data_IF_805977636760
#
_entry.id   IF_805977636760
#
_cell.length_a   1.000
_cell.length_b   1.000
_cell.length_c   1.000
_cell.angle_alpha   90.00
_cell.angle_beta   90.00
_cell.angle_gamma   90.00
#
_symmetry.space_group_name_H-M   'P 1'
#
loop_
_entity.id
_entity.type
_entity.pdbx_description
1 polymer ?
#
# COMPACT_ATOMS: atom_id res chain seq x y z
N UNK A 1 -33.55 -30.88 -19.45
CA UNK A 1 -32.41 -30.62 -18.39
C UNK A 1 -32.33 -30.21 -17.35
N UNK A 2 -32.15 -31.17 -16.46
CA UNK A 2 -32.30 -31.31 -14.69
C UNK A 2 -31.82 -30.09 -13.94
N UNK A 3 -32.90 -29.97 -12.78
CA UNK A 3 -33.05 -29.37 -11.97
C UNK A 3 -31.80 -29.07 -11.15
N UNK A 4 -30.98 -30.31 -10.60
CA UNK A 4 -30.00 -30.41 -10.51
C UNK A 4 -28.70 -29.49 -11.14
N UNK A 5 -28.84 -29.14 -12.26
CA UNK A 5 -27.52 -28.30 -12.78
C UNK A 5 -28.06 -27.19 -13.19
N UNK A 6 -29.22 -26.62 -13.28
CA UNK A 6 -29.63 -25.40 -13.09
C UNK A 6 -29.13 -24.44 -11.57
N UNK A 7 -29.31 -25.89 -10.76
CA UNK A 7 -28.51 -25.46 -8.95
C UNK A 7 -27.05 -25.00 -9.03
N UNK A 8 -26.52 -25.95 -9.48
CA UNK A 8 -25.10 -25.54 -9.36
C UNK A 8 -24.83 -24.44 -10.26
N UNK A 9 -24.95 -24.32 -11.46
CA UNK A 9 -25.01 -22.87 -12.52
C UNK A 9 -25.47 -21.98 -11.60
N UNK A 10 -26.48 -21.63 -11.37
CA UNK A 10 -26.52 -19.97 -10.16
C UNK A 10 -25.88 -20.18 -9.15
N UNK A 11 -25.38 -20.89 -8.66
CA UNK A 11 -24.43 -20.72 -7.45
C UNK A 11 -23.09 -20.33 -7.37
N UNK A 12 -22.46 -20.71 -8.80
CA UNK A 12 -21.22 -20.00 -9.13
C UNK A 12 -21.18 -19.09 -9.38
N UNK A 13 -22.42 -18.74 -10.28
CA UNK A 13 -22.52 -17.12 -10.94
C UNK A 13 -22.59 -16.07 -9.45
N UNK A 14 -22.87 -16.32 -8.02
CA UNK A 14 -23.37 -15.03 -7.12
C UNK A 14 -21.68 -15.11 -6.61
N UNK A 15 -21.00 -16.56 -6.55
CA UNK A 15 -19.78 -16.24 -5.51
C UNK A 15 -18.81 -15.23 -6.93
N UNK A 16 -18.68 -15.25 -8.07
CA UNK A 16 -18.65 -14.27 -8.84
C UNK A 16 -18.86 -13.08 -8.64
N UNK A 17 -19.44 -12.52 -8.37
CA UNK A 17 -20.36 -10.80 -8.07
C UNK A 17 -19.69 -10.58 -6.50
N UNK A 18 -18.76 -10.82 -5.80
CA UNK A 18 -18.62 -10.29 -4.09
C UNK A 18 -17.45 -9.76 -4.96
N UNK A 19 -16.64 -10.01 -5.71
CA UNK A 19 -15.11 -9.57 -5.92
C UNK A 19 -14.76 -8.17 -6.37
N UNK A 20 -16.01 -7.37 -6.71
CA UNK A 20 -16.05 -6.00 -7.32
C UNK A 20 -15.93 -4.78 -6.16
N UNK A 21 -16.15 -5.36 -4.96
CA UNK A 21 -16.13 -4.16 -3.42
C UNK A 21 -14.57 -4.16 -3.12
N UNK A 22 -13.34 -4.38 -3.82
CA UNK A 22 -12.35 -3.93 -3.43
C UNK A 22 -12.11 -3.03 -2.95
N UNK A 23 -11.07 -2.65 -1.55
CA UNK A 23 -10.74 -0.75 -1.55
C UNK A 23 -9.10 -0.78 -2.44
N UNK A 24 -9.33 -1.60 -3.43
CA UNK A 24 -8.15 -1.95 -4.11
C UNK A 24 -8.18 -0.39 -4.97
N UNK A 25 -9.36 0.52 -5.57
CA UNK A 25 -9.07 1.66 -6.14
C UNK A 25 -10.68 2.67 -5.67
N UNK A 26 -10.22 3.56 -5.46
CA UNK A 26 -11.85 4.72 -5.43
C UNK A 26 -12.48 4.91 -7.12
N UNK A 27 -13.33 4.97 -7.23
CA UNK A 27 -13.62 5.13 -8.64
C UNK A 27 -13.06 6.33 -9.93
N UNK A 28 -12.47 6.00 -10.53
CA UNK A 28 -11.63 6.27 -11.68
C UNK A 28 -10.55 6.48 -12.15
N UNK A 29 -10.16 5.75 -10.67
CA UNK A 29 -8.56 5.22 -10.69
C UNK A 29 -8.11 3.73 -10.78
N UNK A 30 -7.62 3.37 -11.51
CA UNK A 30 -7.24 1.36 -11.21
C UNK A 30 -6.08 1.10 -11.70
N UNK A 31 -5.37 0.33 -11.26
CA UNK A 31 -4.23 -0.26 -11.36
C UNK A 31 -4.55 -1.52 -12.29
N UNK A 32 -3.75 -2.17 -13.23
CA UNK A 32 -3.89 -4.04 -13.60
C UNK A 32 -3.59 -4.57 -12.00
N UNK A 33 -3.75 -5.66 -12.29
CA UNK A 33 -3.21 -6.50 -11.22
C UNK A 33 -1.76 -6.14 -11.50
N UNK A 34 -0.78 -6.84 -10.48
CA UNK A 34 0.37 -6.59 -10.06
C UNK A 34 0.79 -7.72 -9.41
N UNK A 35 2.31 -8.66 -9.60
CA UNK A 35 2.41 -9.71 -8.82
C UNK A 35 3.47 -8.81 -7.34
N UNK A 36 2.80 -9.57 -6.46
CA UNK A 36 3.70 -9.00 -4.92
C UNK A 36 5.11 -9.67 -5.13
N UNK A 37 5.82 -10.80 -5.53
CA UNK A 37 6.73 -11.31 -5.49
C UNK A 37 7.53 -10.54 -6.50
N UNK A 38 7.60 -10.01 -7.67
CA UNK A 38 8.54 -8.98 -8.66
C UNK A 38 8.20 -8.02 -7.98
N UNK A 39 7.29 -7.27 -7.19
CA UNK A 39 7.13 -6.30 -6.25
C UNK A 39 8.14 -5.91 -5.00
N UNK A 40 8.48 -7.54 -4.43
CA UNK A 40 9.35 -7.52 -3.55
C UNK A 40 11.14 -7.19 -4.19
N UNK A 41 11.11 -7.62 -4.99
CA UNK A 41 12.27 -7.80 -6.21
C UNK A 41 12.75 -6.60 -6.47
N UNK A 42 11.52 -6.33 -7.05
CA UNK A 42 11.22 -4.22 -7.20
C UNK A 42 11.91 -3.55 -6.09
N UNK A 43 11.11 -3.80 -5.03
CA UNK A 43 11.81 -3.40 -3.90
C UNK A 43 12.87 -2.78 -3.47
N UNK A 44 13.88 -4.79 -3.62
CA UNK A 44 15.07 -4.20 -2.76
C UNK A 44 16.46 -3.75 -4.51
N UNK A 45 15.46 -3.94 -5.89
CA UNK A 45 16.54 -3.46 -7.22
C UNK A 45 16.40 -2.21 -6.94
N UNK A 46 15.17 -1.08 -6.41
CA UNK A 46 15.00 0.28 -6.72
C UNK A 46 15.65 0.79 -4.99
N UNK A 47 16.44 -0.50 -4.09
CA UNK A 47 17.13 0.41 -3.24
C UNK A 47 16.07 0.62 -2.31
N UNK A 48 14.77 0.45 -2.03
CA UNK A 48 13.21 1.02 -1.48
C UNK A 48 13.89 0.48 -0.13
N UNK A 49 14.31 -0.22 0.42
CA UNK A 49 15.14 -1.29 1.48
C UNK A 49 16.17 -0.43 2.41
N UNK A 50 16.73 0.67 1.42
CA UNK A 50 17.82 1.50 2.53
C UNK A 50 17.14 2.50 2.87
N UNK A 51 15.79 2.89 3.02
CA UNK A 51 15.37 3.61 3.77
C UNK A 51 14.16 3.21 4.52
N UNK A 52 13.29 1.85 3.84
CA UNK A 52 12.49 1.99 4.48
C UNK A 52 12.14 0.10 4.56
N UNK A 53 11.62 -0.25 6.19
CA UNK A 53 11.56 -1.21 6.55
C UNK A 53 9.92 -1.90 6.75
N UNK A 54 9.76 -2.75 6.31
CA UNK A 54 8.49 -3.74 5.97
C UNK A 54 7.96 -4.27 7.38
N UNK A 55 7.18 -3.67 8.04
CA UNK A 55 6.43 -4.39 9.10
C UNK A 55 6.39 -5.49 9.18
N UNK A 56 7.18 -6.49 9.65
CA UNK A 56 6.67 -7.83 9.71
C UNK A 56 6.97 -8.58 8.08
N UNK A 57 7.90 -7.70 7.33
CA UNK A 57 8.42 -8.50 5.83
C UNK A 57 9.54 -9.13 6.71
N UNK A 58 10.12 -9.88 5.46
CA UNK A 58 11.66 -10.47 5.51
C UNK A 58 12.65 -9.57 4.51
N UNK A 59 12.18 -8.46 3.92
CA UNK A 59 13.37 -7.79 3.93
C UNK A 59 14.32 -6.97 4.27
N UNK A 60 15.34 -7.15 3.94
CA UNK A 60 16.47 -6.54 4.81
C UNK A 60 16.79 -5.26 4.54
N UNK A 61 16.91 -4.61 5.96
CA UNK A 61 16.94 -2.87 5.34
C UNK A 61 18.34 -2.80 6.00
N UNK A 62 18.99 -1.81 5.10
CA UNK A 62 19.94 -1.57 4.66
C UNK A 62 20.57 -0.55 5.23
N UNK A 63 19.73 0.24 6.20
CA UNK A 63 20.54 1.43 7.21
C UNK A 63 20.98 2.51 6.50
N UNK A 64 19.87 3.29 5.55
CA UNK A 64 20.62 4.59 4.74
C UNK A 64 20.12 5.76 6.33
N UNK A 65 20.08 6.85 5.42
CA UNK A 65 20.09 7.90 6.56
C UNK A 65 18.49 8.63 7.01
N UNK A 66 17.55 7.14 6.80
CA UNK A 66 16.51 7.24 7.38
C UNK A 66 16.08 6.02 7.55
N UNK A 67 15.35 5.84 8.78
CA UNK A 67 14.85 4.36 8.71
C UNK A 67 13.18 4.88 8.73
N UNK A 68 12.08 4.08 7.72
CA UNK A 68 10.69 4.59 7.63
C UNK A 68 10.35 3.36 7.76
N UNK A 69 9.23 2.91 8.98
CA UNK A 69 8.19 1.79 8.69
C UNK A 69 7.51 1.65 7.77
N UNK A 70 6.72 0.63 6.76
CA UNK A 70 5.80 0.84 5.96
C UNK A 70 4.99 -0.53 6.78
N UNK A 71 3.74 -0.14 6.56
CA UNK A 71 2.26 -1.11 6.57
C UNK A 71 2.12 -1.22 8.67
N UNK A 72 2.03 -2.44 9.08
CA UNK A 72 1.11 -2.24 10.57
C UNK A 72 -0.03 -1.74 10.56
N UNK A 73 0.09 -1.28 12.01
CA UNK A 73 -1.76 -1.23 12.14
C UNK A 73 -2.18 0.22 11.84
N UNK A 74 -3.57 -0.04 11.24
CA UNK A 74 -4.08 1.41 10.58
C UNK A 74 -5.21 1.61 10.95
N UNK A 75 -5.66 2.59 11.09
CA UNK A 75 -7.56 3.18 11.47
C UNK A 75 -8.27 3.04 9.26
N UNK A 76 -7.08 3.38 8.66
CA UNK A 76 -7.72 3.40 7.75
C UNK A 76 -6.69 2.74 6.57
N UNK A 77 -6.95 1.84 5.52
CA UNK A 77 -6.60 1.51 4.51
C UNK A 77 -6.21 2.29 3.32
N UNK A 78 -5.10 2.32 3.08
CA UNK A 78 -4.48 2.95 1.95
C UNK A 78 -4.99 2.61 1.18
N UNK A 79 -5.39 3.35 -0.26
CA UNK A 79 -6.07 3.20 -1.16
C UNK A 79 -4.87 3.11 -2.54
N UNK A 80 -4.89 2.16 -3.45
CA UNK A 80 -3.86 2.24 -4.76
C UNK A 80 -3.40 3.40 -5.10
N UNK A 81 -4.30 4.62 -5.50
CA UNK A 81 -3.88 6.16 -5.41
C UNK A 81 -3.02 6.67 -4.50
N UNK A 82 -3.30 6.65 -3.40
CA UNK A 82 -2.23 7.01 -2.38
C UNK A 82 -1.14 6.53 -2.27
N UNK A 83 -1.08 5.20 -2.47
CA UNK A 83 0.51 4.26 -2.10
C UNK A 83 0.62 4.88 -3.35
N UNK A 84 0.78 5.14 -4.99
CA UNK A 84 1.19 5.14 -5.95
C UNK A 84 1.42 6.86 -6.15
N UNK A 85 0.58 8.01 -5.26
CA UNK A 85 0.93 8.90 -4.93
C UNK A 85 1.81 9.13 -3.83
N UNK A 86 2.39 8.27 -2.87
CA UNK A 86 3.66 8.36 -2.18
C UNK A 86 4.91 7.85 -2.40
N UNK A 87 4.48 7.01 -3.13
CA UNK A 87 5.88 6.17 -4.46
C UNK A 87 6.93 7.26 -5.37
N UNK A 88 5.52 8.37 -5.99
CA UNK A 88 6.22 8.58 -7.30
C UNK A 88 5.75 10.50 -6.95
N UNK A 89 5.49 10.57 -5.52
CA UNK A 89 5.64 12.21 -5.20
C UNK A 89 5.80 12.25 -3.60
N UNK A 90 6.79 11.70 -2.89
CA UNK A 90 7.10 11.25 -1.37
C UNK A 90 6.45 12.76 -0.93
N UNK A 91 7.13 13.70 -1.52
CA UNK A 91 7.03 15.41 -1.03
C UNK A 91 5.94 15.77 -0.40
N UNK A 92 4.46 14.99 -1.42
CA UNK A 92 2.88 15.96 -1.16
C UNK A 92 2.82 15.14 0.21
N UNK A 93 3.27 14.31 1.05
CA UNK A 93 2.65 13.93 2.34
C UNK A 93 3.34 12.78 2.97
N UNK A 94 4.41 13.89 3.96
CA UNK A 94 5.28 12.51 5.13
C UNK A 94 3.98 12.64 6.20
N UNK A 95 3.84 11.72 6.62
CA UNK A 95 3.16 11.14 7.64
C UNK A 95 3.99 11.77 9.25
N UNK A 96 3.16 12.38 10.17
CA UNK A 96 3.96 13.01 11.11
C UNK A 96 5.20 11.93 11.66
N UNK A 97 4.69 10.97 12.19
CA UNK A 97 5.90 9.73 12.95
C UNK A 97 6.94 10.31 11.86
N UNK A 98 7.71 10.07 10.92
CA UNK A 98 8.12 10.10 9.79
C UNK A 98 8.76 11.75 9.07
N UNK A 99 8.25 12.90 10.00
CA UNK A 99 8.74 13.90 9.36
C UNK A 99 10.54 14.14 9.71
N UNK A 100 10.45 13.31 11.37
CA UNK A 100 11.69 14.19 11.89
C UNK A 100 12.89 12.42 11.09
N UNK A 101 12.56 11.78 10.69
CA UNK A 101 13.45 11.02 10.11
C UNK A 101 13.33 10.85 8.66
N UNK A 102 12.24 11.17 7.85
CA UNK A 102 12.33 11.36 6.44
C UNK A 102 11.86 12.32 5.67
N UNK A 103 12.30 13.71 6.62
CA UNK A 103 12.46 14.91 6.05
C UNK A 103 13.49 16.05 5.74
N UNK A 104 14.13 16.68 5.07
CA UNK A 104 15.05 17.37 4.65
C UNK A 104 14.75 18.33 5.61
N UNK A 105 15.98 19.27 5.65
CA UNK A 105 15.39 20.73 6.19
C UNK A 105 14.71 21.22 4.77
N UNK A 106 13.66 21.79 5.38
CA UNK A 106 12.71 22.75 4.67
C UNK A 106 11.15 21.65 4.00
N UNK A 107 11.35 20.25 4.67
CA UNK A 107 10.02 19.46 4.90
C UNK A 107 9.84 18.46 3.68
N UNK A 108 10.70 18.60 2.59
CA UNK A 108 10.43 17.65 1.69
C UNK A 108 11.11 16.22 1.92
N UNK A 109 11.21 15.18 1.41
CA UNK A 109 11.25 13.91 1.12
C UNK A 109 12.69 13.25 1.02
N UNK A 110 13.43 12.87 1.80
CA UNK A 110 14.99 12.43 1.70
C UNK A 110 14.63 11.53 0.57
N UNK A 111 13.81 10.73 0.40
CA UNK A 111 13.46 9.98 -0.86
C UNK A 111 13.23 10.66 -2.76
N UNK A 112 14.37 10.19 -3.48
CA UNK A 112 14.59 11.07 -4.62
C UNK A 112 13.86 10.69 -5.54
N UNK A 113 12.48 11.46 -5.68
CA UNK A 113 11.52 11.19 -6.42
C UNK A 113 11.84 11.71 -8.10
N UNK A 114 12.84 12.19 -8.08
CA UNK A 114 13.36 12.34 -10.00
C UNK A 114 14.15 11.47 -10.11
N UNK A 115 15.23 11.06 -9.51
CA UNK A 115 15.94 9.34 -9.64
C UNK A 115 14.72 8.23 -10.06
N UNK A 116 13.65 7.80 -8.90
CA UNK A 116 12.63 6.85 -8.75
C UNK A 116 11.94 6.95 -10.12
N UNK A 117 11.46 8.31 -10.69
CA UNK A 117 10.33 8.32 -11.51
C UNK A 117 10.98 8.30 -13.19
N UNK A 118 12.32 8.33 -13.37
CA UNK A 118 13.05 8.63 -14.16
C UNK A 118 13.28 7.02 -14.45
N UNK A 119 13.48 6.02 -13.38
CA UNK A 119 14.37 4.58 -14.18
C UNK A 119 13.05 3.87 -13.69
N UNK A 120 11.89 3.60 -12.57
CA UNK A 120 10.92 2.78 -12.42
C UNK A 120 10.06 2.90 -13.45
N UNK A 121 10.04 1.54 -13.92
CA UNK A 121 8.57 0.99 -15.13
C UNK A 121 7.65 1.03 -14.28
N UNK A 122 6.70 1.19 -15.01
CA UNK A 122 5.20 1.73 -14.67
C UNK A 122 4.59 -0.02 -14.17
N UNK A 123 5.52 -0.99 -14.50
CA UNK A 123 5.12 -2.60 -14.16
C UNK A 123 5.78 -2.60 -12.77
N UNK A 124 6.87 -1.97 -12.72
CA UNK A 124 7.91 -2.39 -11.14
C UNK A 124 6.62 -1.45 -10.42
N UNK A 125 6.15 -0.42 -10.49
CA UNK A 125 5.03 1.16 -9.75
C UNK A 125 3.85 0.17 -9.34
N UNK A 126 3.48 -0.56 -10.54
CA UNK A 126 2.53 -1.94 -10.15
C UNK A 126 2.12 -3.03 -8.86
N UNK A 127 3.64 -3.85 -9.43
CA UNK A 127 3.44 -4.95 -8.31
C UNK A 127 4.60 -4.24 -7.30
N UNK A 128 5.09 -3.35 -7.25
CA UNK A 128 5.61 -2.61 -5.66
C UNK A 128 4.60 -1.95 -4.68
N UNK A 129 2.84 -1.47 -5.48
CA UNK A 129 1.69 -1.14 -5.08
C UNK A 129 0.81 -2.85 -4.57
N UNK A 130 1.29 -3.89 -5.18
CA UNK A 130 0.12 -4.97 -5.02
C UNK A 130 1.57 -5.80 -4.06
N UNK A 131 2.97 -5.49 -3.69
CA UNK A 131 3.71 -6.01 -2.56
C UNK A 131 3.23 -5.18 -1.26
N UNK A 132 2.88 -3.82 -1.25
CA UNK A 132 3.17 -3.06 0.16
C UNK A 132 1.66 -3.29 0.54
N UNK A 133 0.32 -3.04 -0.29
CA UNK A 133 -1.04 -2.81 0.18
C UNK A 133 -1.23 -4.05 1.10
N UNK A 134 -0.94 -5.47 0.89
CA UNK A 134 -1.30 -6.58 1.89
C UNK A 134 -0.60 -6.12 3.26
N UNK A 135 0.26 -5.57 3.51
CA UNK A 135 1.25 -4.83 5.03
C UNK A 135 0.33 -4.03 5.86
N UNK A 136 -0.92 -3.97 5.70
CA UNK A 136 -1.34 -2.40 6.66
C UNK A 136 -2.79 -3.81 6.99
N UNK A 137 -2.41 -3.43 8.20
CA UNK A 137 -3.66 -4.51 8.87
C UNK A 137 -4.39 -3.03 9.53
N UNK A 138 -6.06 -3.30 9.16
CA UNK A 138 -7.11 -2.61 9.70
C UNK A 138 -7.22 -3.00 11.36
N UNK A 139 -7.27 -1.60 12.22
CA UNK A 139 -7.66 -1.75 13.62
C UNK A 139 -8.60 -0.85 13.84
N UNK A 140 -9.62 -1.08 14.33
CA UNK A 140 -10.68 -0.07 14.87
C UNK A 140 -10.35 0.57 15.96
N UNK A 141 -9.86 2.20 16.00
CA UNK A 141 -9.99 2.84 17.05
C UNK A 141 -11.08 2.44 18.53
N UNK A 142 -10.40 2.69 19.33
CA UNK A 142 -11.42 2.46 20.76
C UNK A 142 -12.26 3.53 20.09
N UNK A 143 -13.84 3.31 20.89
CA UNK A 143 -14.64 4.06 20.91
C UNK A 143 -14.26 5.47 21.78
N UNK A 144 -14.77 6.71 20.81
CA UNK A 144 -14.07 7.52 21.43
C UNK A 144 -14.97 7.80 23.04
N UNK A 145 -14.10 8.37 23.83
CA UNK A 145 -15.08 8.37 25.18
C UNK A 145 -15.17 9.79 25.38
N UNK A 146 -16.69 10.15 24.51
CA UNK A 146 -17.07 10.89 24.95
C UNK A 146 -17.16 10.96 26.52
N UNK A 147 -16.32 11.96 27.30
CA UNK A 147 -16.87 11.86 29.02
C UNK A 147 -17.84 12.02 29.19
N UNK A 148 -18.80 10.98 30.14
CA UNK A 148 -19.63 11.33 31.04
C UNK A 148 -19.25 12.44 31.83
N UNK A 149 -20.16 13.21 30.93
CA UNK A 149 -20.80 14.03 31.78
C UNK A 149 -22.11 14.25 32.04
N UNK A 150 -22.17 13.09 33.12
CA UNK A 150 -23.42 12.87 34.08
C UNK A 150 -23.08 13.20 35.48
#
# INVERSE_FOLDING_TARGET
MNVRSVGAIVLSAVAACVSGCGVESPFGFRLPEGDAAAGREAFVALRCNACHEIVGGDVEHLGGAARVSIGGKTTRIKTYGELVTSIINPSHRIAPPNREAGAAEGGESLMSYAYLNDVMTVQQLVDLVAFLHPTYELVMPPPARWAMYQ
#
